data_IF_484786603210
#
_entry.id   IF_484786603210
#
_cell.length_a   1.000
_cell.length_b   1.000
_cell.length_c   1.000
_cell.angle_alpha   90.00
_cell.angle_beta   90.00
_cell.angle_gamma   90.00
#
_symmetry.space_group_name_H-M   'P 1'
#
loop_
_entity.id
_entity.type
_entity.pdbx_description
1 polymer ?
#
# COMPACT_ATOMS: atom_id res chain seq x y z
N UNK A 1 -22.78 -10.82 16.01
CA UNK A 1 -22.48 -11.25 14.42
C UNK A 1 -23.33 -12.81 14.69
N UNK A 2 -24.07 -13.02 13.78
CA UNK A 2 -25.02 -14.85 13.70
C UNK A 2 -23.78 -15.58 13.57
N UNK A 3 -24.07 -17.17 14.43
CA UNK A 3 -22.88 -17.78 14.86
C UNK A 3 -23.38 -19.05 13.74
N UNK A 4 -23.09 -19.23 12.82
CA UNK A 4 -23.39 -20.39 11.61
C UNK A 4 -22.96 -21.96 12.46
N UNK A 5 -23.88 -23.24 12.72
CA UNK A 5 -23.64 -24.45 13.16
C UNK A 5 -23.99 -25.35 12.25
N UNK A 6 -22.87 -25.76 11.85
CA UNK A 6 -22.72 -27.45 11.48
C UNK A 6 -23.41 -28.21 11.96
N UNK A 7 -24.82 -28.80 10.98
CA UNK A 7 -25.47 -30.09 11.61
C UNK A 7 -24.76 -31.04 11.62
N UNK A 8 -23.78 -31.16 11.19
CA UNK A 8 -23.19 -32.77 11.18
C UNK A 8 -21.81 -32.60 12.48
N UNK A 9 -21.43 -32.19 12.58
CA UNK A 9 -20.11 -31.76 14.02
C UNK A 9 -20.38 -30.71 14.61
N UNK A 10 -21.44 -29.93 15.13
CA UNK A 10 -21.66 -28.87 15.54
C UNK A 10 -20.91 -27.92 15.60
N UNK A 11 -20.11 -28.05 15.03
CA UNK A 11 -19.21 -26.69 15.40
C UNK A 11 -19.83 -25.08 14.81
N UNK A 12 -19.34 -24.23 15.44
CA UNK A 12 -19.57 -23.06 15.58
C UNK A 12 -19.31 -22.22 14.40
N UNK A 13 -19.16 -21.24 13.24
CA UNK A 13 -18.07 -20.57 12.77
C UNK A 13 -19.02 -19.15 12.34
N UNK A 14 -18.05 -18.45 12.70
CA UNK A 14 -18.70 -17.15 11.91
C UNK A 14 -18.34 -17.12 10.29
N UNK A 15 -18.98 -16.10 9.71
CA UNK A 15 -18.61 -15.83 7.93
C UNK A 15 -17.67 -14.95 7.89
N UNK A 16 -16.85 -14.65 9.13
CA UNK A 16 -16.03 -13.69 9.27
C UNK A 16 -14.54 -14.42 9.86
N UNK A 17 -14.41 -16.00 10.04
CA UNK A 17 -13.55 -16.19 10.08
C UNK A 17 -13.12 -16.81 8.87
N UNK A 18 -11.33 -16.95 8.65
CA UNK A 18 -10.71 -16.90 7.63
C UNK A 18 -10.31 -15.12 6.96
N UNK A 19 -11.29 -14.56 7.17
CA UNK A 19 -11.23 -13.11 6.45
C UNK A 19 -10.61 -12.09 7.46
N UNK A 20 -10.25 -10.56 6.84
CA UNK A 20 -9.75 -9.28 7.26
C UNK A 20 -10.83 -9.11 8.67
N UNK A 21 -12.42 -9.25 8.69
CA UNK A 21 -13.08 -9.45 9.79
C UNK A 21 -12.95 -10.10 10.40
N UNK A 22 -12.44 -11.38 11.06
CA UNK A 22 -12.17 -12.24 12.31
C UNK A 22 -12.22 -11.25 13.34
N UNK A 23 -12.75 -11.81 14.31
CA UNK A 23 -12.63 -11.34 16.13
C UNK A 23 -12.49 -9.88 15.64
N UNK A 24 -13.68 -9.19 15.11
CA UNK A 24 -14.27 -7.97 14.49
C UNK A 24 -15.48 -8.25 15.66
N UNK A 25 -15.99 -7.08 16.44
CA UNK A 25 -17.53 -6.86 17.18
C UNK A 25 -18.21 -5.85 16.22
N UNK A 26 -17.51 -5.57 15.34
CA UNK A 26 -18.29 -4.57 14.10
C UNK A 26 -18.63 -5.48 13.04
N UNK A 27 -20.30 -4.83 12.63
CA UNK A 27 -21.48 -5.13 11.75
C UNK A 27 -20.51 -5.33 10.75
N UNK A 28 -20.74 -6.48 9.81
CA UNK A 28 -20.65 -6.52 8.39
C UNK A 28 -21.04 -5.61 7.21
N UNK A 29 -21.97 -4.35 7.54
CA UNK A 29 -22.82 -3.87 7.30
C UNK A 29 -21.34 -2.38 6.93
N UNK A 30 -21.08 -2.36 8.37
CA UNK A 30 -19.95 -1.14 8.13
C UNK A 30 -18.72 -1.44 7.67
N UNK A 31 -18.42 -2.91 7.53
CA UNK A 31 -17.00 -3.63 6.80
C UNK A 31 -17.82 -2.69 5.66
N UNK A 32 -18.83 -3.40 4.73
CA UNK A 32 -18.69 -3.26 3.62
C UNK A 32 -18.86 -1.57 2.98
N UNK A 33 -18.90 -1.33 4.27
CA UNK A 33 -18.88 0.87 3.98
C UNK A 33 -17.81 1.12 4.16
N UNK A 34 -17.11 0.41 5.07
CA UNK A 34 -15.94 0.95 4.95
C UNK A 34 -14.94 0.71 4.12
N UNK A 35 -15.02 -0.96 2.96
CA UNK A 35 -14.26 -1.02 1.93
C UNK A 35 -15.17 -0.20 1.05
N UNK A 36 -16.23 0.04 0.70
CA UNK A 36 -17.07 0.92 -0.13
C UNK A 36 -16.10 2.25 0.09
N UNK A 37 -16.02 3.13 0.97
CA UNK A 37 -15.12 4.60 1.31
C UNK A 37 -13.70 3.88 0.91
N UNK A 38 -12.88 3.57 1.47
CA UNK A 38 -11.64 3.06 1.19
C UNK A 38 -11.54 3.01 -0.64
N UNK A 39 -12.10 2.35 -1.48
CA UNK A 39 -12.18 2.00 -2.66
C UNK A 39 -12.80 3.07 -3.54
N UNK A 40 -13.48 3.94 -3.08
CA UNK A 40 -14.50 4.91 -4.02
C UNK A 40 -13.95 6.13 -4.27
N UNK A 41 -13.29 6.27 -3.13
CA UNK A 41 -13.02 8.02 -2.57
C UNK A 41 -11.83 8.36 -3.50
N UNK A 42 -11.42 9.19 -4.23
CA UNK A 42 -10.69 9.27 -5.39
C UNK A 42 -9.00 9.72 -4.02
N UNK A 43 -9.47 10.47 -3.02
CA UNK A 43 -8.21 10.57 -2.20
C UNK A 43 -8.18 9.81 -1.11
N UNK A 44 -8.68 8.87 -0.84
CA UNK A 44 -8.65 7.76 0.23
C UNK A 44 -9.73 8.63 1.42
N UNK A 45 -9.61 7.45 2.40
CA UNK A 45 -10.66 7.84 3.91
C UNK A 45 -9.17 7.91 5.15
N UNK A 46 -9.25 9.04 5.84
CA UNK A 46 -8.58 8.93 7.01
C UNK A 46 -9.37 8.45 7.89
N UNK A 47 -8.98 7.84 8.92
CA UNK A 47 -9.75 7.03 10.14
C UNK A 47 -11.24 8.17 11.06
N UNK A 48 -10.37 9.33 11.22
CA UNK A 48 -11.98 10.36 11.84
C UNK A 48 -12.83 10.25 10.71
N UNK A 49 -12.44 10.87 9.69
CA UNK A 49 -13.70 10.65 8.74
C UNK A 49 -14.28 9.48 8.60
N UNK A 50 -13.54 8.32 8.72
CA UNK A 50 -14.26 7.06 8.69
C UNK A 50 -15.04 6.73 9.75
N UNK A 51 -14.27 6.83 10.97
CA UNK A 51 -15.48 7.42 12.48
C UNK A 51 -16.73 7.55 12.67
N UNK A 52 -16.63 9.23 11.66
CA UNK A 52 -17.74 10.07 11.84
C UNK A 52 -18.92 9.11 10.92
N UNK A 53 -18.54 8.75 9.82
CA UNK A 53 -19.64 7.94 8.76
C UNK A 53 -20.54 6.37 9.44
N UNK A 54 -18.76 6.00 10.21
CA UNK A 54 -19.54 4.95 10.36
C UNK A 54 -20.18 4.99 11.47
N UNK A 55 -20.04 5.85 12.58
CA UNK A 55 -20.78 6.14 13.83
C UNK A 55 -19.96 4.64 14.67
N UNK A 56 -18.04 4.91 14.63
CA UNK A 56 -17.82 4.10 15.45
C UNK A 56 -16.79 4.80 16.44
N UNK A 57 -15.76 4.41 17.33
CA UNK A 57 -14.43 4.86 17.69
C UNK A 57 -13.65 5.26 16.88
N UNK A 58 -12.65 6.07 16.85
CA UNK A 58 -11.76 6.03 16.49
C UNK A 58 -10.61 4.87 16.13
N UNK A 59 -10.36 4.43 17.48
CA UNK A 59 -10.12 3.06 17.61
C UNK A 59 -10.04 2.42 16.79
N UNK A 60 -11.90 1.76 16.43
CA UNK A 60 -12.30 0.61 15.46
C UNK A 60 -12.13 1.48 14.02
N UNK A 61 -12.17 2.33 13.97
CA UNK A 61 -11.77 2.94 12.35
C UNK A 61 -10.61 2.70 11.81
N UNK A 62 -9.80 3.26 12.67
CA UNK A 62 -8.10 3.39 12.72
C UNK A 62 -7.79 1.56 11.99
N UNK A 63 -8.62 0.80 13.10
CA UNK A 63 -7.80 -0.92 13.08
C UNK A 63 -8.46 -1.21 12.16
N UNK A 64 -9.72 -0.62 11.05
CA UNK A 64 -10.45 -1.20 10.11
C UNK A 64 -9.62 -0.73 9.35
N UNK A 65 -9.60 0.33 8.85
CA UNK A 65 -7.90 0.65 7.65
C UNK A 65 -6.90 0.29 7.86
N UNK A 66 -5.89 -0.26 9.13
CA UNK A 66 -5.26 -1.08 9.18
C UNK A 66 -5.25 -2.18 8.59
N UNK A 67 -6.00 -2.97 8.98
CA UNK A 67 -6.47 -4.62 8.63
C UNK A 67 -6.70 -4.21 7.11
N UNK A 68 -7.22 -3.60 6.45
CA UNK A 68 -7.66 -3.36 5.04
C UNK A 68 -6.01 -2.95 4.54
N UNK A 69 -5.39 -2.07 4.99
CA UNK A 69 -3.69 -1.99 4.38
C UNK A 69 -3.23 -3.08 4.52
N UNK A 70 -3.36 -3.70 5.26
CA UNK A 70 -2.35 -4.85 5.50
C UNK A 70 -2.74 -5.80 4.41
N UNK A 71 -3.72 -6.41 4.25
CA UNK A 71 -4.15 -6.84 3.38
C UNK A 71 -3.57 -6.55 1.88
N UNK A 72 -3.58 -5.30 1.40
CA UNK A 72 -3.47 -4.86 0.21
C UNK A 72 -1.46 -4.81 0.05
N UNK A 73 -0.96 -4.85 1.21
CA UNK A 73 0.17 -5.00 1.40
C UNK A 73 0.56 -6.70 1.37
N UNK A 74 0.43 -7.47 1.94
CA UNK A 74 0.10 -8.63 1.28
C UNK A 74 0.29 -9.28 0.10
N UNK A 75 -1.09 -8.65 -0.71
CA UNK A 75 -1.12 -8.83 -2.46
C UNK A 75 -0.34 -8.43 -3.14
N UNK A 76 -0.09 -6.76 -3.03
CA UNK A 76 1.29 -6.57 -3.42
C UNK A 76 2.94 -7.25 -2.92
N UNK A 77 2.82 -7.69 -2.00
CA UNK A 77 4.22 -8.37 -1.83
C UNK A 77 4.22 -9.74 -2.48
N UNK A 78 2.97 -10.28 -2.28
CA UNK A 78 2.80 -11.53 -3.51
C UNK A 78 3.14 -11.53 -4.84
N UNK A 79 2.69 -9.91 -5.58
CA UNK A 79 2.48 -9.75 -7.35
C UNK A 79 4.25 -9.19 -7.57
N UNK A 80 4.89 -9.89 -8.05
CA UNK A 80 6.03 -9.23 -8.67
C UNK A 80 5.94 -8.61 -10.00
N UNK A 81 6.62 -7.55 -10.41
CA UNK A 81 7.06 -7.05 -11.80
C UNK A 81 7.49 -7.74 -12.88
N UNK A 82 7.05 -7.66 -13.94
CA UNK A 82 7.40 -8.17 -15.48
C UNK A 82 7.94 -7.56 -16.34
N UNK A 83 8.55 -8.13 -17.33
CA UNK A 83 8.80 -7.56 -18.71
C UNK A 83 10.19 -6.83 -18.58
N UNK A 84 9.67 -5.47 -18.55
CA UNK A 84 10.50 -4.25 -18.73
C UNK A 84 10.64 -3.08 -17.54
N UNK A 85 11.41 -3.34 -16.31
CA UNK A 85 11.53 -2.57 -15.10
C UNK A 85 12.32 -1.78 -15.05
N UNK A 86 11.88 -0.19 -14.29
CA UNK A 86 12.49 1.04 -14.57
C UNK A 86 12.59 1.00 -12.96
N UNK A 87 13.48 0.89 -12.59
CA UNK A 87 14.02 1.56 -10.88
C UNK A 87 14.45 2.87 -11.16
N UNK A 88 13.40 4.12 -10.30
CA UNK A 88 14.07 5.45 -10.27
C UNK A 88 14.00 5.57 -8.97
N UNK A 89 14.85 6.33 -8.13
CA UNK A 89 15.37 6.55 -6.63
C UNK A 89 14.39 7.91 -6.36
N UNK A 90 13.54 8.47 -5.53
CA UNK A 90 12.90 9.03 -4.90
C UNK A 90 13.25 9.77 -3.47
N UNK A 91 12.92 10.66 -3.19
CA UNK A 91 12.81 11.44 -1.50
C UNK A 91 11.23 11.76 -0.89
N UNK A 92 10.95 11.11 0.44
CA UNK A 92 9.81 12.05 0.95
C UNK A 92 10.06 12.41 2.00
N UNK A 93 9.99 13.78 2.42
CA UNK A 93 9.95 14.17 3.51
C UNK A 93 8.90 14.59 4.18
N UNK A 94 8.94 15.32 5.51
CA UNK A 94 7.92 15.38 6.68
C UNK A 94 7.07 16.78 5.57
N UNK A 95 5.29 16.70 5.78
CA UNK A 95 5.00 17.94 6.01
C UNK A 95 5.63 19.44 6.60
N UNK A 96 5.84 20.34 5.62
CA UNK A 96 6.61 21.47 5.83
C UNK A 96 5.66 22.04 7.19
N UNK A 97 5.86 22.24 8.68
CA UNK A 97 6.15 23.32 9.40
C UNK A 97 7.11 24.27 9.09
N UNK A 98 6.97 25.64 8.52
CA UNK A 98 8.05 26.65 8.82
C UNK A 98 9.45 26.61 9.52
N UNK A 99 9.78 26.84 9.15
CA UNK A 99 11.50 27.08 10.30
C UNK A 99 12.57 25.84 10.94
N UNK A 100 12.02 25.02 10.54
CA UNK A 100 13.54 23.88 10.68
C UNK A 100 13.49 23.11 9.53
N UNK A 101 15.07 23.06 9.73
CA UNK A 101 16.11 22.51 8.03
C UNK A 101 16.16 21.32 8.67
N UNK A 102 15.37 20.49 9.01
CA UNK A 102 15.89 18.66 9.74
C UNK A 102 15.53 17.96 8.62
N UNK A 103 16.87 17.37 7.92
CA UNK A 103 17.05 15.74 7.43
C UNK A 103 16.23 14.47 7.20
N UNK A 104 15.31 14.46 8.11
CA UNK A 104 14.39 13.08 7.51
C UNK A 104 14.22 13.43 5.98
N UNK A 105 14.60 12.91 4.94
CA UNK A 105 14.11 12.65 3.43
C UNK A 105 15.06 11.42 3.24
N UNK A 106 13.33 10.22 3.72
CA UNK A 106 13.43 9.07 3.02
C UNK A 106 13.17 8.46 1.85
N UNK A 107 14.85 8.02 1.26
CA UNK A 107 14.43 7.45 0.12
C UNK A 107 13.84 6.47 -0.25
N UNK A 108 13.14 6.26 -1.24
CA UNK A 108 12.05 5.80 -1.91
C UNK A 108 12.37 5.04 -2.99
N UNK A 109 12.46 3.69 -3.27
CA UNK A 109 12.47 3.22 -4.93
C UNK A 109 10.91 2.85 -5.33
N UNK A 110 11.14 3.88 -6.56
CA UNK A 110 9.94 3.32 -7.25
C UNK A 110 9.66 2.86 -8.74
N UNK A 111 9.58 1.17 -8.73
CA UNK A 111 9.69 0.31 -9.69
C UNK A 111 8.62 0.61 -10.78
N UNK A 112 8.82 0.82 -12.22
CA UNK A 112 7.92 0.85 -13.05
C UNK A 112 7.58 -0.36 -14.00
N UNK A 113 6.92 -0.79 -14.34
CA UNK A 113 7.25 -2.13 -15.38
C UNK A 113 6.46 -1.54 -16.58
N UNK A 114 6.65 -1.53 -17.66
CA UNK A 114 6.42 -1.08 -18.79
C UNK A 114 6.18 -2.45 -19.58
N UNK A 115 5.14 -2.47 -20.19
CA UNK A 115 4.75 -3.12 -21.34
C UNK A 115 5.08 -3.29 -22.91
N UNK A 116 5.14 -4.28 -23.63
CA UNK A 116 5.92 -3.83 -24.78
C UNK A 116 5.30 -2.60 -25.67
N UNK A 117 4.05 -2.17 -25.46
CA UNK A 117 3.24 -0.86 -26.03
C UNK A 117 4.13 0.34 -25.90
N UNK A 118 4.94 0.51 -24.92
CA UNK A 118 5.93 1.52 -24.08
C UNK A 118 4.60 1.96 -23.13
N UNK A 119 3.65 1.36 -22.43
CA UNK A 119 2.61 1.72 -21.95
C UNK A 119 3.00 1.42 -20.50
N UNK A 120 2.25 2.02 -19.29
CA UNK A 120 2.85 1.79 -17.77
C UNK A 120 2.12 0.47 -17.66
N UNK A 121 2.58 -0.51 -16.90
CA UNK A 121 1.57 -1.42 -16.92
C UNK A 121 1.13 -1.43 -15.07
N UNK A 122 2.51 -1.47 -14.34
CA UNK A 122 1.87 -1.85 -12.91
C UNK A 122 3.29 -0.87 -12.33
N UNK A 123 3.14 0.29 -11.27
CA UNK A 123 4.11 0.78 -10.05
C UNK A 123 3.83 0.08 -9.35
N UNK A 124 5.16 0.35 -8.43
CA UNK A 124 5.56 -0.39 -6.75
C UNK A 124 6.24 0.80 -6.29
N UNK A 125 5.92 1.30 -5.63
CA UNK A 125 6.69 2.30 -4.32
C UNK A 125 7.42 1.65 -3.03
N UNK A 126 8.32 1.75 -2.62
CA UNK A 126 8.98 0.92 -1.68
C UNK A 126 10.19 1.59 -0.98
N UNK A 127 9.80 2.10 0.06
CA UNK A 127 11.04 2.27 1.45
C UNK A 127 12.08 1.63 1.37
N UNK A 128 13.18 2.72 1.36
CA UNK A 128 14.26 2.07 1.55
C UNK A 128 14.81 1.95 3.12
N UNK A 129 15.29 0.91 3.65
CA UNK A 129 15.41 0.66 5.19
C UNK A 129 16.62 1.58 5.38
N UNK A 130 16.82 1.91 6.27
CA UNK A 130 18.05 2.60 7.45
C UNK A 130 19.45 2.43 7.02
N UNK A 131 20.06 1.27 7.22
CA UNK A 131 20.83 0.60 6.83
C UNK A 131 21.03 0.25 5.17
N UNK A 132 20.46 0.81 4.59
CA UNK A 132 20.82 0.74 2.90
C UNK A 132 20.71 1.97 2.17
N UNK A 133 20.94 2.91 3.09
CA UNK A 133 21.06 4.05 2.16
C UNK A 133 22.47 5.21 3.44
N UNK A 134 23.14 5.87 2.60
CA UNK A 134 23.82 6.89 3.64
C UNK A 134 22.94 8.52 3.17
N UNK A 135 23.67 9.82 4.05
CA UNK A 135 22.99 11.40 3.37
C UNK A 135 23.47 11.09 1.84
N UNK A 136 23.91 10.53 1.18
CA UNK A 136 24.68 10.80 -0.14
C UNK A 136 23.43 10.29 -1.26
N UNK A 137 23.56 8.98 -0.90
CA UNK A 137 22.91 8.12 -1.99
C UNK A 137 22.25 6.90 -1.71
N UNK A 138 22.12 5.89 -2.16
CA UNK A 138 21.00 4.69 -2.04
C UNK A 138 22.14 3.42 -2.40
N UNK A 139 22.47 2.42 -1.40
CA UNK A 139 23.34 2.04 -1.63
C UNK A 139 22.86 0.61 -3.04
N UNK A 140 23.58 -0.28 -3.18
CA UNK A 140 23.15 -1.30 -4.18
C UNK A 140 22.56 -1.98 -3.75
N UNK A 141 22.88 -2.37 -2.38
CA UNK A 141 21.77 -3.48 -1.82
C UNK A 141 20.45 -3.24 -1.52
N UNK A 142 20.12 -2.01 -1.27
CA UNK A 142 18.64 -1.45 -1.01
C UNK A 142 17.94 -2.21 -3.07
N UNK A 143 18.60 -1.96 -3.82
CA UNK A 143 18.53 -1.83 -5.29
C UNK A 143 18.25 -3.86 -5.83
N UNK A 144 19.16 -4.61 -5.12
CA UNK A 144 19.13 -5.88 -4.79
C UNK A 144 18.25 -6.35 -4.22
N UNK A 145 18.12 -5.98 -2.84
CA UNK A 145 16.62 -6.66 -2.18
C UNK A 145 15.07 -6.23 -2.73
N UNK A 146 15.16 -4.87 -3.21
CA UNK A 146 14.30 -3.94 -4.00
C UNK A 146 13.76 -5.56 -5.36
N UNK A 147 14.97 -5.56 -6.05
CA UNK A 147 14.92 -6.67 -7.06
C UNK A 147 14.04 -8.04 -6.26
N UNK A 148 14.97 -8.57 -5.45
CA UNK A 148 14.73 -10.25 -4.86
C UNK A 148 13.23 -10.09 -4.38
N UNK A 149 13.00 -8.70 -3.71
CA UNK A 149 11.44 -9.03 -3.18
C UNK A 149 10.65 -8.90 -4.32
N UNK A 150 10.78 -7.75 -5.51
CA UNK A 150 10.13 -7.15 -6.06
C UNK A 150 9.57 -7.02 -7.77
N UNK A 151 10.72 -8.29 -7.90
CA UNK A 151 11.02 -8.24 -9.40
C UNK A 151 10.97 -9.75 -9.91
N UNK A 152 10.29 -10.26 -10.85
CA UNK A 152 10.42 -11.42 -11.77
C UNK A 152 11.70 -11.76 -12.16
N UNK A 153 12.21 -13.07 -12.29
CA UNK A 153 13.91 -13.55 -12.88
C UNK A 153 13.90 -13.01 -13.76
N UNK A 154 12.69 -13.02 -14.75
CA UNK A 154 12.80 -13.35 -15.96
C UNK A 154 12.48 -11.46 -16.29
N UNK A 155 12.73 -10.76 -15.81
CA UNK A 155 12.60 -9.60 -15.88
C UNK A 155 13.44 -8.44 -16.31
N UNK A 156 13.56 -7.80 -17.43
CA UNK A 156 14.89 -6.98 -17.77
C UNK A 156 14.72 -5.56 -17.13
N UNK A 157 15.55 -5.08 -16.27
CA UNK A 157 15.69 -4.06 -15.00
C UNK A 157 17.08 -3.20 -15.86
N UNK A 158 16.26 -1.88 -15.63
CA UNK A 158 16.41 -0.67 -15.98
C UNK A 158 16.86 0.27 -14.78
N UNK A 159 18.09 0.78 -14.44
CA UNK A 159 18.36 1.73 -13.29
C UNK A 159 18.68 3.23 -13.48
N UNK A 160 17.70 3.67 -13.61
CA UNK A 160 17.61 5.33 -13.82
C UNK A 160 18.62 5.98 -13.23
N UNK A 161 19.55 5.94 -12.14
CA UNK A 161 20.48 6.52 -11.31
C UNK A 161 21.42 6.80 -12.41
N UNK A 162 22.09 4.42 -12.43
CA UNK A 162 23.26 4.43 -13.09
C UNK A 162 23.12 4.96 -14.52
N UNK A 163 22.09 5.31 -15.18
CA UNK A 163 22.00 6.01 -16.49
C UNK A 163 22.07 7.66 -16.54
N UNK A 164 21.75 8.22 -14.72
CA UNK A 164 21.71 9.91 -15.11
C UNK A 164 20.66 10.69 -15.69
N UNK A 165 19.81 9.54 -15.81
CA UNK A 165 18.55 9.95 -16.47
C UNK A 165 17.82 11.22 -15.56
N UNK A 166 17.50 12.37 -16.41
CA UNK A 166 16.88 13.68 -15.89
C UNK A 166 15.58 13.25 -15.41
N UNK A 167 14.54 13.60 -14.11
CA UNK A 167 13.41 13.62 -13.40
C UNK A 167 12.54 13.57 -14.69
N UNK A 168 12.50 13.79 -15.73
CA UNK A 168 11.22 14.21 -16.83
C UNK A 168 11.28 12.97 -17.57
N UNK A 169 12.36 12.23 -17.59
CA UNK A 169 12.90 10.99 -18.94
C UNK A 169 12.59 9.49 -17.86
N UNK A 170 12.60 9.83 -16.43
CA UNK A 170 12.33 8.94 -15.24
C UNK A 170 10.60 8.35 -15.18
N UNK A 171 11.00 6.82 -15.37
CA UNK A 171 9.12 6.12 -15.99
C UNK A 171 8.23 6.29 -14.97
N UNK A 172 8.46 5.60 -13.53
CA UNK A 172 8.11 6.00 -12.09
C UNK A 172 7.81 7.80 -11.30
N UNK A 173 9.04 8.43 -11.72
CA UNK A 173 9.04 9.53 -11.02
C UNK A 173 7.77 10.27 -11.18
N UNK A 174 7.15 10.44 -12.40
CA UNK A 174 6.09 11.55 -12.39
C UNK A 174 4.66 10.93 -11.43
N UNK A 175 4.57 9.19 -11.55
CA UNK A 175 4.18 8.85 -11.04
C UNK A 175 3.81 8.72 -9.13
N UNK A 176 5.12 8.72 -8.46
CA UNK A 176 5.70 9.17 -6.91
C UNK A 176 5.15 10.55 -7.06
N UNK A 177 5.11 11.49 -8.26
CA UNK A 177 4.65 13.20 -8.17
C UNK A 177 3.19 12.79 -7.77
N UNK A 178 2.56 12.16 -7.98
CA UNK A 178 1.12 11.93 -7.79
C UNK A 178 0.58 11.36 -6.19
N UNK A 179 1.49 10.35 -6.86
CA UNK A 179 1.52 9.68 -4.72
C UNK A 179 1.75 10.36 -3.45
N UNK A 180 2.78 10.99 -3.77
CA UNK A 180 3.14 12.17 -2.80
C UNK A 180 2.37 13.37 -2.64
N UNK A 181 1.52 13.89 -3.74
CA UNK A 181 0.05 14.77 -3.78
C UNK A 181 -0.63 14.01 -3.22
N UNK A 182 -1.14 13.04 -3.23
CA UNK A 182 -2.61 12.13 -3.02
C UNK A 182 -2.14 11.92 -1.49
N UNK A 183 -0.83 11.86 -0.63
CA UNK A 183 -0.89 11.31 0.54
C UNK A 183 -1.08 12.92 1.56
N UNK A 184 0.17 13.85 0.68
CA UNK A 184 -0.49 15.25 1.14
C UNK A 184 -1.43 15.72 1.38
N UNK A 185 -2.52 15.51 0.29
CA UNK A 185 -4.02 16.11 0.59
C UNK A 185 -4.87 15.37 1.52
N UNK A 186 -4.67 14.02 1.29
CA UNK A 186 -5.86 13.18 2.54
C UNK A 186 -5.11 12.70 3.79
N UNK A 187 -3.35 12.41 3.90
CA UNK A 187 -3.34 12.80 5.88
C UNK A 187 -2.52 13.63 6.24
N UNK A 188 -2.61 15.04 5.75
CA UNK A 188 -1.82 16.12 5.98
C UNK A 188 -0.68 15.44 6.96
N UNK A 189 0.52 14.90 6.85
CA UNK A 189 1.12 14.04 7.51
C UNK A 189 1.11 12.73 8.02
N UNK A 190 2.18 11.74 7.73
CA UNK A 190 2.29 10.78 7.88
C UNK A 190 3.99 10.46 8.66
N UNK A 191 3.80 9.71 9.84
CA UNK A 191 4.84 9.09 10.41
C UNK A 191 5.86 8.25 9.48
N UNK A 192 6.98 7.81 9.41
CA UNK A 192 7.70 6.92 8.87
C UNK A 192 7.35 5.55 8.93
N UNK A 193 6.89 4.83 9.96
CA UNK A 193 6.49 3.63 10.80
C UNK A 193 5.36 3.08 9.85
N UNK A 194 4.55 3.95 9.04
CA UNK A 194 2.90 3.46 8.32
C UNK A 194 3.08 3.70 7.17
N UNK A 195 3.82 4.57 6.28
CA UNK A 195 4.08 5.13 5.61
C UNK A 195 4.05 3.95 4.12
N UNK A 196 4.68 2.99 4.30
CA UNK A 196 4.74 2.03 3.43
C UNK A 196 3.52 1.50 2.88
N UNK A 197 2.57 1.30 4.29
CA UNK A 197 1.11 0.85 3.82
C UNK A 197 0.32 1.81 2.94
N UNK A 198 0.45 2.72 3.05
CA UNK A 198 0.06 4.19 2.76
C UNK A 198 0.62 3.92 0.81
N UNK A 199 1.79 3.63 0.80
CA UNK A 199 2.31 3.30 -0.48
C UNK A 199 1.51 2.08 -1.37
N UNK A 200 1.56 1.43 -0.93
CA UNK A 200 0.77 0.36 -0.99
C UNK A 200 -0.49 0.16 -1.47
N UNK A 201 -1.11 1.47 -0.83
CA UNK A 201 -2.69 1.11 -1.01
C UNK A 201 -2.52 2.68 -2.06
N UNK A 202 -1.75 3.60 -2.26
CA UNK A 202 -1.99 4.43 -3.52
C UNK A 202 -1.37 3.37 -4.66
N UNK A 203 -0.45 2.30 -4.98
CA UNK A 203 -0.02 1.85 -5.92
C UNK A 203 -0.95 0.60 -6.15
N UNK A 204 -1.96 -0.27 -5.20
CA UNK A 204 -2.96 -0.98 -5.77
C UNK A 204 -4.03 -0.54 -6.09
N UNK A 205 -4.41 1.18 -5.68
CA UNK A 205 -5.32 1.68 -6.31
C UNK A 205 -5.20 1.96 -7.82
N UNK A 206 -3.50 2.54 -7.85
CA UNK A 206 -3.38 3.11 -9.49
C UNK A 206 -3.47 1.96 -10.23
N UNK A 207 -2.86 0.62 -10.03
CA UNK A 207 -2.19 -0.21 -10.77
C UNK A 207 -4.15 -1.05 -11.14
N UNK A 208 -4.90 -1.15 -9.88
CA UNK A 208 -5.96 -1.44 -10.20
C UNK A 208 -6.82 -0.72 -11.65
N UNK A 209 -6.57 0.55 -11.67
CA UNK A 209 -6.98 1.54 -12.45
C UNK A 209 -6.37 1.37 -13.93
N UNK A 210 -5.16 1.04 -13.81
CA UNK A 210 -4.13 0.58 -14.94
C UNK A 210 -5.17 -0.38 -15.91
N UNK A 211 -5.79 -1.47 -14.88
CA UNK A 211 -6.44 -2.53 -15.27
C UNK A 211 -7.54 -2.42 -15.78
N UNK A 212 -8.06 -0.86 -15.69
CA UNK A 212 -9.35 -0.82 -15.67
C UNK A 212 -10.23 -1.50 -15.05
N UNK A 213 -9.98 -2.25 -13.76
CA UNK A 213 -10.89 -3.54 -13.13
C UNK A 213 -11.52 -2.50 -11.99
N UNK A 214 -12.97 -3.14 -11.15
CA UNK A 214 -13.72 -2.38 -10.92
C UNK A 214 -12.93 -2.28 -9.52
N UNK A 215 -12.90 -1.32 -8.83
CA UNK A 215 -12.16 -0.62 -7.33
C UNK A 215 -12.48 -1.62 -6.13
N UNK A 216 -14.20 -1.26 -6.39
CA UNK A 216 -14.66 -1.83 -4.80
C UNK A 216 -14.99 -3.46 -4.32
N UNK A 217 -14.82 -3.79 -5.83
CA UNK A 217 -14.85 -5.54 -6.18
C UNK A 217 -13.97 -6.07 -6.08
N UNK A 218 -12.63 -5.54 -6.22
CA UNK A 218 -11.43 -5.86 -6.07
C UNK A 218 -10.63 -5.50 -4.92
N UNK A 219 -11.48 -5.00 -4.06
CA UNK A 219 -11.10 -4.74 -2.51
C UNK A 219 -11.80 -5.46 -2.05
N UNK A 220 -12.75 -5.77 -2.06
CA UNK A 220 -13.67 -6.69 -1.41
C UNK A 220 -13.11 -8.64 -1.64
N UNK A 221 -12.60 -8.39 -2.80
CA UNK A 221 -12.09 -9.68 -3.06
C UNK A 221 -10.86 -10.23 -2.59
N UNK A 222 -10.09 -9.36 -2.73
CA UNK A 222 -8.97 -9.07 -2.23
C UNK A 222 -8.92 -9.13 -0.19
N UNK A 223 -9.73 -8.36 -0.01
CA UNK A 223 -10.11 -8.58 1.96
C UNK A 223 -10.82 -10.22 2.34
N UNK A 224 -11.52 -10.91 1.13
CA UNK A 224 -12.40 -11.91 1.66
C UNK A 224 -11.15 -13.35 1.54
N UNK A 225 -10.30 -12.95 0.39
CA UNK A 225 -9.43 -14.07 -0.29
C UNK A 225 -8.06 -14.04 1.08
N UNK A 226 -7.60 -12.63 1.63
CA UNK A 226 -6.71 -12.54 2.36
C UNK A 226 -6.53 -12.98 4.01
N UNK A 227 -6.27 -14.03 4.47
CA UNK A 227 -5.30 -14.55 5.36
C UNK A 227 -5.40 -13.54 6.86
N UNK A 228 -5.66 -13.77 7.70
CA UNK A 228 -5.45 -13.21 9.08
C UNK A 228 -3.99 -11.99 9.43
N UNK A 229 -4.18 -11.16 9.29
CA UNK A 229 -2.93 -10.72 10.50
C UNK A 229 -3.80 -10.47 11.71
N UNK A 230 -3.49 -10.86 12.92
CA UNK A 230 -3.61 -11.01 14.27
C UNK A 230 -3.26 -9.48 14.86
N UNK A 231 -3.95 -8.45 15.70
CA UNK A 231 -3.73 -7.98 16.64
C UNK A 231 -2.28 -7.42 16.73
N UNK A 232 -1.60 -8.53 17.39
CA UNK A 232 -0.64 -8.62 17.58
C UNK A 232 0.87 -8.61 16.51
N UNK A 233 0.47 -8.92 15.96
CA UNK A 233 1.41 -9.15 14.46
C UNK A 233 1.56 -7.42 13.87
N UNK A 234 0.27 -7.16 13.93
CA UNK A 234 0.01 -5.57 13.57
C UNK A 234 1.24 -4.38 14.51
N UNK A 235 0.53 -4.79 15.69
CA UNK A 235 1.19 -3.80 16.80
C UNK A 235 2.77 -4.30 16.52
N UNK A 236 3.28 -4.97 16.03
CA UNK A 236 4.74 -5.33 16.11
C UNK A 236 5.19 -4.79 14.71
N UNK A 237 4.54 -4.83 14.05
CA UNK A 237 5.01 -4.19 12.51
C UNK A 237 4.74 -2.40 12.81
N UNK A 238 4.67 -1.92 13.56
CA UNK A 238 4.92 -0.23 13.70
C UNK A 238 6.14 -0.07 14.81
#
# INVERSE_FOLDING_TARGET
MPLYQCINCHHQASLTVGTIMESSSTDLRKWFTALFLVSSTESGINALRLSNVLQVTYKTAWLMLRKIRQSITQADDAAKLSGHVYIDNAKCGKPFTGFHYEADEYPVLVGAAIDDQQQLDCIKIQMVDKSHYDEFQVLSVAIDCFCEKHIDLDAAVTYSERKRMKRKDMKGYPVFRIARAWMKRTYHGLGQVHLQHYWNEFCWRFNTKLRNLPLFESMLKLCVATSITTYAKLVKQG
#
